data_IF_104498278521
#
_entry.id   IF_104498278521
#
_cell.length_a   1.000
_cell.length_b   1.000
_cell.length_c   1.000
_cell.angle_alpha   90.00
_cell.angle_beta   90.00
_cell.angle_gamma   90.00
#
_symmetry.space_group_name_H-M   'P 1'
#
loop_
_entity.id
_entity.type
_entity.pdbx_description
1 polymer ?
#
# COMPACT_ATOMS: atom_id res chain seq x y z
N UNK A 1 2.28 26.44 16.81
CA UNK A 1 2.04 25.77 15.44
C UNK A 1 3.01 25.42 13.93
N UNK A 2 3.48 26.56 13.98
CA UNK A 2 4.36 26.17 12.44
C UNK A 2 5.52 25.11 12.77
N UNK A 3 6.21 24.88 13.80
CA UNK A 3 7.61 24.31 14.09
C UNK A 3 7.38 22.56 14.03
N UNK A 4 6.07 22.23 14.01
CA UNK A 4 5.53 20.70 14.24
C UNK A 4 5.56 20.37 12.51
N UNK A 5 4.60 21.36 12.07
CA UNK A 5 4.53 21.03 10.40
C UNK A 5 6.17 21.20 9.71
N UNK A 6 6.95 22.15 10.17
CA UNK A 6 8.13 22.06 9.53
C UNK A 6 9.11 20.99 9.60
N UNK A 7 8.68 20.38 11.16
CA UNK A 7 9.67 18.61 10.88
C UNK A 7 9.50 17.55 10.41
N UNK A 8 7.82 17.50 10.35
CA UNK A 8 7.19 16.56 9.44
C UNK A 8 7.25 16.36 8.35
N UNK A 9 7.20 17.72 7.74
CA UNK A 9 8.20 17.82 6.05
C UNK A 9 9.42 17.65 6.17
N UNK A 10 10.53 18.02 6.97
CA UNK A 10 11.62 17.43 7.20
C UNK A 10 11.60 16.11 6.77
N UNK A 11 11.27 15.26 7.56
CA UNK A 11 10.88 13.31 7.52
C UNK A 11 10.49 13.18 6.18
N UNK A 12 9.47 14.05 5.29
CA UNK A 12 8.67 13.39 4.53
C UNK A 12 9.80 13.48 3.47
N UNK A 13 10.59 14.53 3.47
CA UNK A 13 11.45 14.85 2.34
C UNK A 13 12.93 14.18 2.32
N UNK A 14 13.20 13.71 3.26
CA UNK A 14 14.15 12.37 3.80
C UNK A 14 14.02 11.60 3.38
N UNK A 15 12.68 10.86 3.80
CA UNK A 15 12.57 9.81 3.52
C UNK A 15 12.36 9.63 1.47
N UNK A 16 11.67 10.59 1.51
CA UNK A 16 11.19 10.81 0.08
C UNK A 16 12.32 10.73 -1.15
N UNK A 17 13.69 11.13 -0.66
CA UNK A 17 15.21 10.95 -0.93
C UNK A 17 15.57 9.83 -0.63
N UNK A 18 15.18 9.39 -0.05
CA UNK A 18 16.15 7.55 0.41
C UNK A 18 15.33 7.19 -0.93
N UNK A 19 13.48 6.82 -0.85
CA UNK A 19 13.13 6.12 -1.96
C UNK A 19 13.52 6.24 -2.95
N UNK A 20 13.55 7.58 -3.43
CA UNK A 20 14.08 7.78 -4.89
C UNK A 20 15.56 7.62 -5.38
N UNK A 21 16.44 7.21 -4.42
CA UNK A 21 17.70 6.91 -4.65
C UNK A 21 17.70 5.02 -4.50
N UNK A 22 16.74 4.33 -3.87
CA UNK A 22 16.21 3.15 -3.98
C UNK A 22 15.25 2.89 -5.18
N UNK A 23 15.69 3.56 -6.68
CA UNK A 23 14.72 3.07 -7.61
C UNK A 23 14.45 1.82 -8.01
N UNK A 24 15.43 0.50 -7.57
CA UNK A 24 14.96 -0.28 -8.23
C UNK A 24 14.21 -1.25 -7.14
N UNK A 25 14.09 -0.80 -6.07
CA UNK A 25 13.04 -1.51 -4.60
C UNK A 25 11.12 -0.99 -5.55
N UNK A 26 11.20 0.16 -5.70
CA UNK A 26 10.45 0.84 -5.92
C UNK A 26 9.78 -0.06 -7.48
N UNK A 27 10.47 0.18 -8.40
CA UNK A 27 10.17 -0.81 -9.50
C UNK A 27 9.66 -2.64 -9.28
N UNK A 28 10.42 -2.69 -8.47
CA UNK A 28 10.35 -4.56 -7.90
C UNK A 28 9.28 -4.48 -7.25
N UNK A 29 8.51 -3.30 -6.60
CA UNK A 29 7.05 -3.53 -5.91
C UNK A 29 6.21 -3.05 -6.51
N UNK A 30 6.14 -2.33 -7.80
CA UNK A 30 5.06 -2.21 -8.93
C UNK A 30 4.95 -3.39 -9.61
N UNK A 31 5.84 -4.02 -9.94
CA UNK A 31 6.03 -5.37 -11.08
C UNK A 31 5.40 -5.92 -10.19
N UNK A 32 5.49 -6.61 -8.94
CA UNK A 32 5.00 -7.62 -7.73
C UNK A 32 3.33 -7.26 -7.80
N UNK A 33 2.95 -6.13 -7.62
CA UNK A 33 1.84 -5.25 -7.93
C UNK A 33 0.90 -6.03 -8.46
N UNK A 34 1.40 -5.21 -9.72
CA UNK A 34 0.98 -5.69 -11.22
C UNK A 34 0.88 -7.52 -11.24
N UNK A 35 2.07 -8.39 -11.01
CA UNK A 35 1.86 -9.45 -10.96
C UNK A 35 0.78 -10.37 -10.32
N UNK A 36 0.41 -10.09 -9.06
CA UNK A 36 0.11 -10.18 -8.32
C UNK A 36 -2.09 -10.13 -8.21
N UNK A 37 -2.13 -8.62 -8.94
CA UNK A 37 -3.34 -8.50 -9.76
C UNK A 37 -3.95 -8.99 -10.93
N UNK A 38 -3.09 -9.22 -11.98
CA UNK A 38 -3.06 -9.78 -13.07
C UNK A 38 -3.31 -11.18 -12.56
N UNK A 39 -2.27 -12.37 -11.65
CA UNK A 39 -2.48 -13.24 -11.33
C UNK A 39 -4.04 -14.00 -11.13
N UNK A 40 -4.36 -12.88 -10.17
CA UNK A 40 -5.79 -13.06 -9.25
C UNK A 40 -6.91 -12.96 -10.07
N UNK A 41 -6.44 -12.16 -11.10
CA UNK A 41 -7.47 -11.70 -12.06
C UNK A 41 -8.15 -12.67 -12.95
N UNK A 42 -7.04 -13.67 -13.60
CA UNK A 42 -7.04 -15.04 -14.20
C UNK A 42 -7.50 -15.36 -13.44
N UNK A 43 -7.30 -16.10 -11.82
CA UNK A 43 -8.00 -17.04 -11.45
C UNK A 43 -9.12 -16.96 -10.29
N UNK A 44 -9.75 -15.55 -10.73
CA UNK A 44 -10.91 -15.53 -10.62
C UNK A 44 -12.13 -15.72 -11.79
N UNK A 45 -11.30 -15.46 -12.53
CA UNK A 45 -12.28 -15.97 -13.92
C UNK A 45 -12.34 -17.92 -14.00
N UNK A 46 -11.30 -18.04 -13.59
CA UNK A 46 -10.92 -20.05 -13.39
C UNK A 46 -12.22 -20.10 -12.49
N UNK A 47 -12.36 -19.49 -11.47
CA UNK A 47 -13.28 -19.52 -10.12
C UNK A 47 -14.78 -18.78 -10.64
N UNK A 48 -15.34 -17.80 -11.20
CA UNK A 48 -16.35 -17.12 -11.66
C UNK A 48 -17.50 -18.27 -11.61
N UNK A 49 -17.19 -19.35 -11.73
CA UNK A 49 -18.60 -20.45 -11.59
C UNK A 49 -18.61 -20.80 -10.54
N UNK A 50 -17.56 -21.13 -9.57
CA UNK A 50 -17.56 -21.55 -8.32
C UNK A 50 -17.84 -20.78 -7.32
N UNK A 51 -17.16 -19.10 -7.35
CA UNK A 51 -17.77 -18.31 -6.31
C UNK A 51 -19.05 -18.22 -5.86
N UNK A 52 -19.89 -18.35 -4.87
CA UNK A 52 -21.27 -17.64 -4.56
C UNK A 52 -20.38 -16.36 -3.22
N UNK A 53 -21.18 -15.28 -3.53
CA UNK A 53 -20.52 -14.17 -2.67
C UNK A 53 -21.51 -14.23 -1.59
N UNK A 54 -21.49 -13.00 -0.68
CA UNK A 54 -21.83 -14.04 0.78
C UNK A 54 -23.50 -12.71 0.55
N UNK A 55 -24.12 -12.86 1.50
CA UNK A 55 -25.47 -12.96 0.86
C UNK A 55 -25.39 -10.77 1.70
N UNK A 56 -24.68 -10.47 2.30
CA UNK A 56 -24.29 -9.00 2.42
C UNK A 56 -24.03 -8.29 1.22
N UNK A 57 -23.14 -9.28 0.25
CA UNK A 57 -22.74 -8.61 -0.60
C UNK A 57 -23.11 -9.08 -2.22
N UNK A 58 -24.39 -9.00 -2.46
CA UNK A 58 -24.57 -9.53 -3.72
C UNK A 58 -24.13 -8.72 -4.69
N UNK A 59 -23.56 -9.53 -5.95
CA UNK A 59 -23.23 -9.30 -7.00
C UNK A 59 -21.70 -8.96 -7.38
N UNK A 60 -20.87 -8.73 -6.06
CA UNK A 60 -19.59 -8.96 -5.81
C UNK A 60 -18.83 -9.80 -6.39
N UNK A 61 -18.39 -9.53 -7.56
CA UNK A 61 -17.47 -10.59 -7.96
C UNK A 61 -16.02 -11.56 -7.39
N UNK A 62 -15.06 -12.58 -7.47
CA UNK A 62 -14.43 -13.03 -6.55
C UNK A 62 -13.24 -12.14 -6.80
N UNK A 63 -12.74 -11.71 -7.73
CA UNK A 63 -12.33 -10.74 -8.32
C UNK A 63 -12.00 -9.44 -7.37
N UNK A 64 -13.02 -8.36 -7.00
CA UNK A 64 -13.40 -7.43 -6.43
C UNK A 64 -12.92 -7.94 -5.00
N UNK A 65 -13.54 -9.04 -4.25
CA UNK A 65 -13.38 -9.34 -3.32
C UNK A 65 -12.16 -9.49 -2.37
N UNK A 66 -11.06 -10.23 -3.68
CA UNK A 66 -9.58 -10.33 -3.46
C UNK A 66 -9.10 -8.71 -3.21
N UNK A 67 -9.25 -8.18 -4.54
CA UNK A 67 -8.69 -7.02 -4.84
C UNK A 67 -8.79 -6.10 -3.40
N UNK A 68 -10.02 -5.62 -3.19
CA UNK A 68 -10.25 -5.23 -1.83
C UNK A 68 -9.33 -5.61 -0.65
N UNK A 69 -9.65 -7.22 -0.34
CA UNK A 69 -9.19 -7.42 1.01
C UNK A 69 -7.27 -7.78 0.58
N UNK A 70 -7.16 -7.54 -0.74
CA UNK A 70 -5.42 -7.03 -0.63
C UNK A 70 -5.02 -5.97 -0.50
N UNK A 71 -5.79 -4.91 -1.03
CA UNK A 71 -5.86 -3.36 -0.65
C UNK A 71 -5.62 -3.29 1.12
N UNK A 72 -6.75 -3.97 1.58
CA UNK A 72 -6.95 -3.80 3.32
C UNK A 72 -5.28 -3.92 4.06
N UNK A 73 -5.24 -5.45 3.51
CA UNK A 73 -4.04 -6.49 4.07
C UNK A 73 -2.43 -5.76 3.93
N UNK A 74 -2.91 -4.77 2.62
CA UNK A 74 -1.46 -3.71 2.27
C UNK A 74 -1.21 -2.50 3.31
N UNK A 75 -2.67 -2.18 4.09
CA UNK A 75 -2.47 -1.04 5.05
C UNK A 75 -2.45 -1.47 7.18
N UNK A 76 -2.70 -2.76 6.66
CA UNK A 76 -2.38 -4.02 7.80
C UNK A 76 -1.11 -3.87 7.85
N UNK A 77 -0.65 -4.70 6.75
CA UNK A 77 1.30 -5.01 6.88
C UNK A 77 1.69 -3.51 7.14
N UNK A 78 1.65 -2.44 6.61
CA UNK A 78 2.22 -1.73 6.61
C UNK A 78 2.43 -0.89 7.96
N UNK A 79 1.13 -0.70 8.45
CA UNK A 79 1.21 -0.34 10.45
C UNK A 79 2.00 -1.39 10.97
N UNK A 80 1.62 -2.54 10.56
CA UNK A 80 2.34 -3.45 12.27
C UNK A 80 4.35 -3.58 11.95
N UNK A 81 4.48 -3.34 10.66
CA UNK A 81 5.86 -3.09 10.22
C UNK A 81 6.88 -1.74 9.79
N UNK A 82 5.78 -0.69 9.57
CA UNK A 82 6.83 0.25 9.73
C UNK A 82 7.48 0.54 10.60
N UNK A 83 7.29 0.93 11.78
CA UNK A 83 7.66 1.13 13.33
C UNK A 83 8.83 0.83 13.63
N UNK A 84 8.26 -0.72 13.60
CA UNK A 84 9.98 -1.70 13.76
C UNK A 84 11.07 -1.57 12.87
N UNK A 85 10.77 -1.67 11.31
CA UNK A 85 11.49 -1.17 10.16
C UNK A 85 12.10 0.16 10.31
N UNK A 86 11.64 1.08 10.91
CA UNK A 86 12.63 1.98 11.30
C UNK A 86 13.06 2.25 12.19
N UNK A 87 12.46 1.94 13.56
CA UNK A 87 13.83 1.47 14.59
C UNK A 87 15.12 0.94 14.41
N UNK A 88 14.89 -0.25 13.76
CA UNK A 88 16.12 -0.95 13.18
C UNK A 88 17.20 -0.34 12.62
N UNK A 89 16.13 0.43 11.13
CA UNK A 89 17.18 1.19 10.35
C UNK A 89 17.78 2.14 11.06
N UNK A 90 17.33 2.96 11.88
CA UNK A 90 18.11 3.83 12.96
C UNK A 90 18.96 3.55 13.61
N UNK A 91 18.61 2.14 14.15
CA UNK A 91 19.88 1.24 14.70
C UNK A 91 20.97 0.82 14.00
N UNK A 92 21.19 0.71 12.90
CA UNK A 92 21.99 -0.06 11.66
C UNK A 92 22.58 1.44 11.58
N UNK A 93 22.08 2.69 11.41
CA UNK A 93 22.96 3.56 10.89
C UNK A 93 23.83 4.67 11.95
N UNK A 94 23.18 4.01 12.89
CA UNK A 94 23.81 4.53 14.52
C UNK A 94 22.87 5.95 14.42
N UNK A 95 22.33 6.39 13.83
CA UNK A 95 21.55 7.41 14.22
C UNK A 95 20.16 7.67 15.17
N UNK A 96 20.40 6.46 15.79
CA UNK A 96 19.06 6.34 16.97
C UNK A 96 19.31 7.37 18.03
N UNK A 97 20.68 7.00 17.98
CA UNK A 97 21.41 7.83 19.22
C UNK A 97 20.79 9.12 19.30
N UNK A 98 21.52 9.71 18.39
CA UNK A 98 21.35 11.44 18.00
C UNK A 98 19.93 11.85 17.65
N UNK A 99 18.86 11.18 17.50
CA UNK A 99 17.68 11.31 17.56
C UNK A 99 16.88 11.62 18.83
N UNK A 100 17.39 10.67 19.45
CA UNK A 100 16.86 10.70 21.13
C UNK A 100 17.12 11.84 21.75
N UNK A 101 19.04 11.93 21.24
CA UNK A 101 19.11 13.72 22.06
C UNK A 101 18.67 14.53 21.90
N UNK A 102 17.81 14.78 20.53
CA UNK A 102 17.07 16.20 20.08
C UNK A 102 16.03 16.50 20.90
N UNK A 103 15.82 17.47 20.95
CA UNK A 103 14.70 18.37 21.77
C UNK A 103 13.37 17.83 20.61
N UNK A 104 13.17 16.24 20.38
CA UNK A 104 12.07 16.34 19.28
C UNK A 104 11.19 14.85 20.31
N UNK A 105 9.86 15.18 20.65
CA UNK A 105 8.85 13.83 21.49
C UNK A 105 9.15 12.44 20.30
N UNK A 106 9.65 11.93 21.24
CA UNK A 106 9.38 10.42 20.67
C UNK A 106 8.22 10.25 19.82
N UNK A 107 7.06 10.23 19.70
CA UNK A 107 5.66 10.26 19.01
C UNK A 107 6.03 10.58 18.19
N UNK A 108 6.48 11.81 17.64
CA UNK A 108 6.68 12.80 16.61
C UNK A 108 7.67 12.19 15.55
N UNK A 109 8.69 11.61 16.14
CA UNK A 109 9.76 10.70 15.35
C UNK A 109 9.01 9.31 15.04
N UNK A 110 8.18 9.00 15.80
CA UNK A 110 7.49 7.69 14.89
C UNK A 110 6.42 8.08 14.43
N UNK A 111 5.52 9.05 14.05
CA UNK A 111 4.28 9.47 13.39
C UNK A 111 5.14 10.07 12.08
N UNK A 112 6.16 11.17 12.07
CA UNK A 112 6.75 11.68 11.21
C UNK A 112 7.26 10.33 10.06
N UNK A 113 8.13 9.32 11.04
CA UNK A 113 8.83 7.89 10.00
C UNK A 113 7.58 7.42 9.26
N UNK A 114 6.71 7.11 9.90
CA UNK A 114 5.20 6.44 10.30
C UNK A 114 4.17 6.86 8.60
N UNK A 115 4.66 8.43 8.32
CA UNK A 115 3.90 8.81 7.38
C UNK A 115 3.96 8.52 5.98
N UNK A 116 5.03 9.04 5.39
CA UNK A 116 5.78 8.16 4.41
C UNK A 116 5.14 6.85 4.18
N UNK A 117 5.45 5.77 4.92
CA UNK A 117 5.33 4.75 4.26
C UNK A 117 3.63 4.66 4.27
N UNK A 118 3.12 5.03 4.91
CA UNK A 118 1.40 5.11 5.02
C UNK A 118 1.34 5.86 3.83
N UNK A 119 1.69 7.17 3.35
CA UNK A 119 1.55 7.75 2.37
C UNK A 119 1.95 6.88 0.42
N UNK A 120 2.35 6.41 0.93
CA UNK A 120 3.09 5.31 -0.33
C UNK A 120 2.72 3.70 -0.75
N UNK A 121 1.80 3.38 0.66
CA UNK A 121 0.97 2.31 0.93
C UNK A 121 -0.28 2.90 0.38
N UNK A 122 -0.73 4.35 0.68
CA UNK A 122 -2.32 4.60 -0.08
C UNK A 122 -1.91 4.68 -1.55
N UNK A 123 -0.63 5.51 -2.26
CA UNK A 123 -0.48 5.19 -3.26
C UNK A 123 -0.16 4.33 -4.14
N UNK A 124 0.46 3.37 -3.69
CA UNK A 124 0.26 1.85 -3.60
C UNK A 124 -0.72 1.32 -4.39
N UNK A 125 -2.07 1.48 -2.88
CA UNK A 125 -2.82 0.86 -3.52
C UNK A 125 -4.21 1.52 -4.34
N UNK A 126 -3.77 3.16 -4.37
CA UNK A 126 -4.70 3.34 -5.50
C UNK A 126 -4.27 2.41 -6.57
N UNK A 127 -3.09 2.72 -7.16
CA UNK A 127 -2.42 2.28 -8.14
C UNK A 127 -2.53 0.72 -8.61
N UNK A 128 -3.12 -0.04 -7.39
CA UNK A 128 -3.39 -1.87 -7.52
C UNK A 128 -5.06 -1.59 -7.92
N UNK A 129 -5.94 -0.73 -7.36
CA UNK A 129 -7.02 -0.55 -7.63
C UNK A 129 -7.63 -0.04 -8.57
N UNK A 130 -6.93 0.54 -9.41
CA UNK A 130 -6.83 0.92 -10.41
C UNK A 130 -6.33 0.56 -11.71
N UNK A 131 -5.23 -0.32 -11.62
CA UNK A 131 -4.82 -1.71 -12.94
C UNK A 131 -5.83 -2.64 -12.20
N UNK A 132 -6.57 -2.75 -11.54
CA UNK A 132 -7.58 -3.88 -11.19
C UNK A 132 -9.23 -3.75 -11.85
N UNK A 133 -9.44 -2.26 -12.10
CA UNK A 133 -10.71 -1.83 -12.91
C UNK A 133 -10.10 -1.66 -14.10
N UNK A 134 -9.06 -1.21 -14.54
CA UNK A 134 -8.55 -1.55 -15.61
C UNK A 134 -8.23 -2.41 -16.43
N UNK A 135 -7.93 -3.50 -15.74
CA UNK A 135 -7.78 -4.69 -16.17
C UNK A 135 -9.83 -5.59 -16.54
N UNK A 136 -10.51 -5.03 -15.06
CA UNK A 136 -11.72 -5.84 -15.33
C UNK A 136 -12.45 -5.01 -16.59
N UNK A 137 -12.38 -4.08 -17.17
CA UNK A 137 -12.72 -3.32 -17.93
C UNK A 137 -12.85 -3.93 -19.16
N UNK A 138 -11.42 -3.54 -19.62
CA UNK A 138 -10.27 -4.26 -20.73
C UNK A 138 -10.70 -5.52 -21.18
N UNK A 139 -11.20 -6.71 -20.40
CA UNK A 139 -11.23 -7.81 -20.53
C UNK A 139 -12.17 -8.26 -19.88
N UNK A 140 -13.20 -7.58 -18.98
CA UNK A 140 -14.81 -7.74 -18.77
C UNK A 140 -15.71 -8.02 -19.39
N UNK A 141 -15.32 -7.08 -20.76
CA UNK A 141 -16.80 -6.74 -21.65
C UNK A 141 -17.02 -8.19 -22.07
N UNK A 142 -15.88 -9.55 -21.95
CA UNK A 142 -16.52 -11.08 -22.63
C UNK A 142 -16.86 -11.82 -21.62
N UNK A 143 -17.05 -11.59 -20.44
CA UNK A 143 -16.96 -12.66 -19.59
C UNK A 143 -18.34 -12.04 -17.89
N UNK A 144 -19.33 -12.00 -18.82
CA UNK A 144 -20.65 -11.61 -17.31
C UNK A 144 -20.58 -10.60 -16.58
N UNK A 145 -19.52 -10.04 -16.82
CA UNK A 145 -19.15 -8.48 -15.08
C UNK A 145 -20.45 -7.34 -15.07
N UNK A 146 -21.18 -8.16 -14.83
CA UNK A 146 -22.41 -6.95 -14.41
C UNK A 146 -21.60 -5.91 -13.52
N UNK A 147 -21.14 -5.15 -14.01
CA UNK A 147 -20.65 -3.73 -12.97
C UNK A 147 -21.60 -3.36 -12.70
N UNK A 148 -22.47 -3.98 -11.86
CA UNK A 148 -23.59 -3.22 -10.99
C UNK A 148 -23.54 -2.18 -9.55
N UNK A 149 -22.09 -2.25 -9.42
CA UNK A 149 -21.81 -1.61 -8.15
C UNK A 149 -20.65 -0.89 -8.65
N UNK A 150 -19.92 0.03 -9.28
CA UNK A 150 -18.92 0.78 -9.98
C UNK A 150 -19.77 1.67 -10.87
#
# INVERSE_FOLDING_TARGET
MSHLASKLWAFFCRDLQHEVSYRVNFLFQFAGSFFFVTTWFFISRSLAAAFQPPDELPGVSYFAFVLVGFAFFQYLQSTLNSFSSKIRQEQLTGTLEAMLVTPTPAALVILGSALWDYLMTTFRVGVVLLLGVALARGFGGQVGFKASGL
#
